data_IF_648714117721
#
_entry.id   IF_648714117721
#
_cell.length_a   1.000
_cell.length_b   1.000
_cell.length_c   1.000
_cell.angle_alpha   90.00
_cell.angle_beta   90.00
_cell.angle_gamma   90.00
#
_symmetry.space_group_name_H-M   'P 1'
#
loop_
_entity.id
_entity.type
_entity.pdbx_description
1 polymer ?
#
# COMPACT_ATOMS: atom_id res chain seq x y z
N UNK A 1 17.63 -10.18 -37.48
CA UNK A 1 17.38 -9.08 -36.22
C UNK A 1 16.92 -7.59 -37.37
N UNK A 2 15.96 -7.14 -37.27
CA UNK A 2 15.70 -5.74 -37.92
C UNK A 2 15.53 -4.83 -36.72
N UNK A 3 15.49 -3.81 -36.52
CA UNK A 3 15.17 -2.46 -35.74
C UNK A 3 14.16 -2.80 -34.78
N UNK A 4 12.85 -3.50 -35.47
CA UNK A 4 11.68 -3.26 -34.48
C UNK A 4 12.21 -4.30 -33.45
N UNK A 5 12.55 -5.77 -33.88
CA UNK A 5 12.70 -6.91 -33.17
C UNK A 5 13.75 -6.66 -31.75
N UNK A 6 14.58 -5.63 -32.01
CA UNK A 6 15.36 -4.96 -30.81
C UNK A 6 14.60 -4.20 -30.52
N UNK A 7 13.96 -3.11 -30.55
CA UNK A 7 13.13 -2.46 -29.75
C UNK A 7 11.75 -3.17 -28.91
N UNK A 8 11.55 -4.18 -29.26
CA UNK A 8 10.38 -5.14 -28.81
C UNK A 8 11.04 -5.38 -27.55
N UNK A 9 12.22 -6.35 -27.53
CA UNK A 9 12.99 -6.72 -26.38
C UNK A 9 13.18 -5.87 -25.27
N UNK A 10 13.97 -4.96 -25.50
CA UNK A 10 14.09 -3.96 -24.91
C UNK A 10 12.96 -3.17 -23.87
N UNK A 11 11.67 -3.27 -24.78
CA UNK A 11 10.52 -2.59 -24.46
C UNK A 11 10.21 -3.56 -22.77
N UNK A 12 10.26 -5.04 -23.60
CA UNK A 12 9.97 -6.36 -22.49
C UNK A 12 10.88 -6.22 -21.75
N UNK A 13 12.06 -5.99 -20.88
CA UNK A 13 13.06 -6.53 -20.41
C UNK A 13 12.98 -5.25 -19.46
N UNK A 14 12.37 -3.97 -20.41
CA UNK A 14 12.29 -2.65 -19.34
C UNK A 14 11.06 -3.17 -18.58
N UNK A 15 9.98 -3.59 -19.01
CA UNK A 15 8.92 -3.37 -18.26
C UNK A 15 8.54 -4.97 -17.34
N UNK A 16 9.76 -5.71 -17.56
CA UNK A 16 9.95 -6.84 -16.77
C UNK A 16 10.59 -6.39 -15.40
N UNK A 17 11.43 -5.96 -15.65
CA UNK A 17 12.66 -5.08 -14.62
C UNK A 17 11.79 -3.92 -13.70
N UNK A 18 10.91 -3.51 -13.98
CA UNK A 18 9.85 -2.14 -13.30
C UNK A 18 8.56 -2.87 -12.82
N UNK A 19 7.77 -3.93 -13.46
CA UNK A 19 7.28 -5.12 -12.55
C UNK A 19 7.40 -5.49 -11.12
N UNK A 20 9.24 -6.45 -11.51
CA UNK A 20 9.95 -6.36 -10.46
C UNK A 20 9.82 -5.51 -9.34
N UNK A 21 10.76 -4.37 -9.82
CA UNK A 21 10.81 -3.35 -8.75
C UNK A 21 9.85 -3.22 -7.90
N UNK A 22 8.55 -3.29 -8.69
CA UNK A 22 7.32 -2.70 -7.97
C UNK A 22 6.77 -3.99 -7.11
N UNK A 23 7.23 -4.76 -7.25
CA UNK A 23 6.97 -5.93 -6.28
C UNK A 23 7.59 -5.88 -4.97
N UNK A 24 9.22 -5.95 -5.74
CA UNK A 24 9.91 -5.87 -4.59
C UNK A 24 9.31 -5.19 -4.00
N UNK A 25 9.63 -3.68 -4.14
CA UNK A 25 9.18 -2.76 -2.92
C UNK A 25 8.11 -2.73 -1.61
N UNK A 26 6.96 -3.13 -3.25
CA UNK A 26 5.71 -3.48 -2.22
C UNK A 26 5.58 -4.59 -1.28
N UNK A 27 6.55 -5.66 -1.45
CA UNK A 27 6.78 -6.80 -0.48
C UNK A 27 7.30 -6.14 1.11
N UNK A 28 8.75 -5.35 0.63
CA UNK A 28 9.21 -4.76 1.55
C UNK A 28 8.11 -3.81 2.58
N UNK A 29 7.96 -3.05 1.50
CA UNK A 29 6.83 -2.10 2.53
C UNK A 29 5.79 -2.86 3.28
N UNK A 30 4.71 -3.89 2.42
CA UNK A 30 4.05 -4.70 3.28
C UNK A 30 4.53 -5.32 4.60
N UNK A 31 6.14 -5.84 4.41
CA UNK A 31 6.52 -6.22 5.40
C UNK A 31 6.83 -5.46 6.49
N UNK A 32 7.27 -4.34 6.57
CA UNK A 32 6.92 -2.93 7.16
C UNK A 32 6.18 -2.90 8.21
N UNK A 33 5.06 -2.94 7.66
CA UNK A 33 3.52 -2.76 7.62
C UNK A 33 3.26 -3.65 8.95
N UNK A 34 3.05 -4.82 8.26
CA UNK A 34 3.53 -5.93 9.30
C UNK A 34 4.32 -5.67 10.10
N UNK A 35 5.78 -5.58 9.93
CA UNK A 35 6.10 -5.27 11.65
C UNK A 35 5.97 -4.30 12.48
N UNK A 36 5.34 -2.80 12.34
CA UNK A 36 4.76 -1.96 12.70
C UNK A 36 3.46 -2.25 13.56
N UNK A 37 2.61 -2.98 12.72
CA UNK A 37 1.26 -2.62 13.64
C UNK A 37 1.18 -4.10 14.87
N UNK A 38 1.32 -5.35 14.20
CA UNK A 38 1.39 -6.25 15.28
C UNK A 38 2.44 -6.54 16.20
N UNK A 39 3.72 -6.07 15.65
CA UNK A 39 5.20 -6.24 16.88
C UNK A 39 5.97 -5.36 17.03
N UNK A 40 6.13 -4.18 16.37
CA UNK A 40 6.61 -3.00 16.85
C UNK A 40 5.55 -2.42 18.01
N UNK A 41 4.79 -1.68 17.25
CA UNK A 41 3.53 -0.80 18.63
C UNK A 41 3.33 -1.87 19.61
N UNK A 42 2.86 -2.62 19.49
CA UNK A 42 2.51 -3.04 21.63
C UNK A 42 3.88 -2.77 21.91
N UNK A 43 5.01 -3.35 21.71
CA UNK A 43 6.55 -3.31 22.04
C UNK A 43 6.32 -1.85 22.68
N UNK A 44 6.71 -0.74 22.28
CA UNK A 44 5.90 0.54 22.69
C UNK A 44 5.09 1.09 23.50
N UNK A 45 4.37 0.07 23.70
CA UNK A 45 3.15 0.55 24.89
C UNK A 45 1.45 1.01 23.92
N UNK A 46 1.79 1.03 22.83
CA UNK A 46 0.84 1.80 21.86
C UNK A 46 -0.52 0.33 21.54
N UNK A 47 -1.24 0.39 20.86
CA UNK A 47 -2.44 -0.68 20.47
C UNK A 47 -1.80 -1.67 19.84
N UNK A 48 -2.51 -2.89 19.23
CA UNK A 48 -1.88 -3.79 18.23
C UNK A 48 -2.97 -3.70 16.94
N UNK A 49 -2.25 -3.74 16.32
CA UNK A 49 -3.03 -3.86 14.61
C UNK A 49 -2.88 -4.30 14.27
N UNK A 50 -4.08 -5.38 13.79
CA UNK A 50 -4.12 -6.65 13.67
C UNK A 50 -4.31 -6.15 11.64
N UNK A 51 -4.01 -6.86 11.30
CA UNK A 51 -3.58 -6.71 9.70
C UNK A 51 -4.49 -7.19 8.58
N UNK A 52 -5.00 -8.91 9.46
CA UNK A 52 -6.12 -9.14 9.00
C UNK A 52 -7.32 -9.27 9.08
N UNK A 53 -8.02 -8.63 10.56
CA UNK A 53 -9.11 -8.34 11.39
C UNK A 53 -9.97 -7.33 9.90
N UNK A 54 -9.46 -6.30 9.27
CA UNK A 54 -10.06 -5.35 8.46
C UNK A 54 -10.47 -6.15 7.54
N UNK A 55 -9.58 -6.92 6.82
CA UNK A 55 -9.88 -7.99 5.30
C UNK A 55 -10.65 -8.63 5.76
N UNK A 56 -10.43 -9.20 6.81
CA UNK A 56 -11.43 -10.91 7.29
C UNK A 56 -13.60 -10.42 7.48
N UNK A 57 -13.10 -8.82 8.18
CA UNK A 57 -14.83 -8.20 8.81
C UNK A 57 -15.06 -7.99 6.94
N UNK A 58 -14.42 -7.37 6.06
CA UNK A 58 -14.79 -6.63 4.69
C UNK A 58 -15.64 -7.97 4.25
N UNK A 59 -14.59 -8.81 4.20
CA UNK A 59 -15.51 -10.31 3.54
C UNK A 59 -16.37 -10.78 4.18
N UNK A 60 -16.35 -11.38 5.33
CA UNK A 60 -17.68 -11.65 5.96
C UNK A 60 -18.55 -10.40 5.86
N UNK A 61 -18.85 -9.28 5.96
CA UNK A 61 -20.20 -8.59 5.36
C UNK A 61 -20.28 -8.76 4.27
N UNK A 62 -19.48 -8.62 2.82
CA UNK A 62 -19.87 -8.41 1.72
C UNK A 62 -20.57 -10.13 1.04
N UNK A 63 -19.97 -11.03 1.43
CA UNK A 63 -19.85 -12.09 1.14
C UNK A 63 -20.53 -13.39 2.40
N UNK A 64 -21.09 -12.74 3.68
CA UNK A 64 -21.31 -13.44 4.81
C UNK A 64 -20.72 -15.14 4.99
N UNK A 65 -19.31 -15.29 4.16
CA UNK A 65 -18.72 -16.36 4.75
C UNK A 65 -16.89 -15.90 4.59
N UNK A 66 -16.14 -16.26 5.10
CA UNK A 66 -14.97 -16.26 5.23
C UNK A 66 -13.77 -17.20 5.01
N UNK A 67 -14.03 -17.62 3.33
CA UNK A 67 -12.90 -19.03 3.23
C UNK A 67 -11.74 -18.86 4.24
N UNK A 68 -10.68 -20.11 4.30
CA UNK A 68 -9.68 -19.87 5.20
C UNK A 68 -8.95 -19.15 4.13
N UNK A 69 -7.82 -18.22 4.37
CA UNK A 69 -6.93 -17.65 3.73
C UNK A 69 -6.74 -16.57 2.92
N UNK A 70 -8.76 -16.38 2.63
CA UNK A 70 -8.94 -15.16 1.63
C UNK A 70 -8.30 -13.79 2.45
N UNK A 71 -8.38 -13.70 3.84
CA UNK A 71 -7.94 -12.41 4.21
C UNK A 71 -6.46 -12.00 4.12
N UNK A 72 -6.07 -13.36 4.98
CA UNK A 72 -4.75 -13.38 4.05
C UNK A 72 -4.17 -12.67 2.56
N UNK A 73 -4.74 -13.49 1.74
CA UNK A 73 -4.82 -12.78 0.24
C UNK A 73 -5.19 -12.01 0.22
N UNK A 74 -6.07 -11.12 0.65
CA UNK A 74 -6.71 -9.66 0.03
C UNK A 74 -5.67 -8.80 0.96
N UNK A 75 -4.92 -8.62 2.01
CA UNK A 75 -4.12 -8.26 2.71
C UNK A 75 -2.65 -7.94 2.20
N UNK A 76 -2.13 -9.27 1.32
CA UNK A 76 -0.68 -9.45 0.48
C UNK A 76 -1.62 -8.79 -0.87
N UNK A 77 -2.35 -9.06 -1.97
CA UNK A 77 -2.47 -8.47 -2.30
C UNK A 77 -2.70 -7.04 -2.57
N UNK A 78 -3.44 -6.32 -1.78
CA UNK A 78 -3.31 -5.13 -1.46
C UNK A 78 -2.65 -4.15 -1.34
N UNK A 79 -1.50 -4.52 -0.32
CA UNK A 79 -0.04 -4.56 -0.21
C UNK A 79 0.68 -4.58 -1.05
N UNK A 80 1.02 -5.72 -2.12
CA UNK A 80 1.50 -6.50 -3.12
C UNK A 80 1.78 -5.40 -4.01
N UNK A 81 0.32 -5.30 -4.73
CA UNK A 81 -0.26 -4.70 -5.80
C UNK A 81 -1.03 -3.83 -6.19
N UNK A 82 -1.79 -3.38 -5.21
CA UNK A 82 -3.16 -2.46 -5.17
C UNK A 82 -2.72 -1.20 -5.18
N UNK A 83 -1.85 -1.20 -3.82
CA UNK A 83 -1.41 0.13 -3.33
C UNK A 83 -0.37 0.54 -4.17
N UNK A 84 0.76 -0.21 -4.58
CA UNK A 84 1.77 0.03 -5.70
C UNK A 84 1.42 0.67 -7.07
N UNK A 85 0.16 -0.43 -7.37
CA UNK A 85 -0.59 0.40 -8.60
C UNK A 85 -0.87 1.88 -8.54
N UNK A 86 -2.16 2.21 -7.44
CA UNK A 86 -2.52 3.63 -7.23
C UNK A 86 -1.03 4.10 -6.96
N UNK A 87 0.38 4.48 -6.22
CA UNK A 87 0.68 5.24 -6.47
C UNK A 87 1.23 5.30 -7.95
N UNK A 88 2.04 4.65 -8.54
CA UNK A 88 1.98 4.55 -9.91
C UNK A 88 1.45 4.74 -11.11
N UNK A 89 0.49 4.88 -10.93
CA UNK A 89 -0.84 5.24 -11.69
C UNK A 89 -1.60 6.30 -11.51
N UNK A 90 -1.87 6.69 -10.01
CA UNK A 90 -2.38 8.07 -9.94
C UNK A 90 -1.84 9.00 -8.58
N UNK A 91 -0.88 8.52 -8.02
CA UNK A 91 -0.01 9.52 -7.26
C UNK A 91 1.13 10.11 -8.13
N UNK A 92 1.76 9.43 -8.63
CA UNK A 92 3.30 9.82 -9.12
C UNK A 92 3.02 10.14 -10.50
N UNK A 93 1.73 10.13 -11.66
CA UNK A 93 1.49 11.24 -12.84
C UNK A 93 1.10 12.73 -12.31
N UNK A 94 0.06 12.79 -11.08
CA UNK A 94 -0.61 13.50 -10.65
C UNK A 94 0.62 14.53 -9.85
N UNK A 95 1.20 14.14 -8.95
CA UNK A 95 2.64 14.59 -8.69
C UNK A 95 3.45 15.68 -9.58
N UNK A 96 3.94 14.67 -10.35
CA UNK A 96 4.52 15.55 -12.08
C UNK A 96 4.03 16.73 -12.51
N UNK A 97 2.71 16.07 -12.82
CA UNK A 97 1.79 17.38 -13.56
C UNK A 97 1.64 18.58 -12.44
N UNK A 98 1.13 18.48 -11.11
CA UNK A 98 1.22 19.66 -10.18
C UNK A 98 2.42 20.19 -9.64
N UNK A 99 3.34 19.76 -8.59
CA UNK A 99 4.04 19.84 -7.94
C UNK A 99 5.81 19.33 -8.27
N UNK A 100 5.72 19.34 -9.68
CA UNK A 100 7.01 18.54 -9.76
C UNK A 100 8.58 18.33 -8.74
N UNK A 101 8.42 19.96 -8.43
CA UNK A 101 9.42 20.17 -7.64
C UNK A 101 9.68 18.94 -6.02
N UNK A 102 8.23 19.09 -5.97
CA UNK A 102 8.03 18.42 -4.60
C UNK A 102 9.05 17.07 -4.03
N UNK A 103 9.56 17.15 -3.06
CA UNK A 103 10.17 15.68 -2.96
C UNK A 103 9.41 14.55 -3.10
N UNK A 104 9.59 13.25 -3.57
CA UNK A 104 8.74 12.05 -3.43
C UNK A 104 8.87 11.81 -1.70
N UNK A 105 9.66 11.69 -0.75
CA UNK A 105 8.68 11.70 0.52
C UNK A 105 7.88 12.26 0.69
N UNK A 106 7.82 13.94 0.51
CA UNK A 106 6.48 14.56 0.95
C UNK A 106 5.59 13.87 0.49
N UNK A 107 5.53 13.68 -0.77
CA UNK A 107 4.55 12.74 -1.51
C UNK A 107 3.67 11.48 -0.97
N UNK A 108 5.00 10.91 -0.73
CA UNK A 108 4.40 9.56 -0.12
C UNK A 108 3.72 9.40 1.63
N UNK A 109 4.51 10.60 2.58
CA UNK A 109 3.61 10.85 3.67
C UNK A 109 1.83 11.34 3.19
N UNK A 110 1.77 12.36 2.26
CA UNK A 110 0.51 12.50 1.40
C UNK A 110 -0.47 11.16 1.15
N UNK A 111 0.46 10.57 0.47
CA UNK A 111 -0.22 8.37 -0.13
C UNK A 111 -0.99 8.62 0.99
N UNK A 112 0.25 7.81 2.37
CA UNK A 112 -0.19 7.32 3.42
C UNK A 112 -1.40 7.66 4.00
N UNK A 113 -1.38 9.23 4.24
CA UNK A 113 -2.60 9.84 4.80
C UNK A 113 -3.88 8.34 3.77
N UNK A 114 -3.85 9.26 2.52
CA UNK A 114 -4.91 9.20 1.56
C UNK A 114 -5.15 7.38 2.07
N UNK A 115 -4.01 6.28 1.82
CA UNK A 115 -4.22 4.81 1.75
C UNK A 115 -5.02 4.61 3.40
N UNK A 116 -4.38 5.56 4.56
CA UNK A 116 -5.09 5.36 6.08
C UNK A 116 -6.47 6.04 5.93
N UNK A 117 -7.20 6.99 5.47
CA UNK A 117 -8.22 7.30 4.90
C UNK A 117 -8.86 6.21 4.13
N UNK A 118 -8.64 6.09 3.30
CA UNK A 118 -9.06 4.23 2.41
C UNK A 118 -9.76 3.49 3.23
N UNK A 119 -8.63 3.20 3.84
CA UNK A 119 -8.71 1.75 4.52
C UNK A 119 -9.80 1.95 6.04
N UNK A 120 -9.90 2.91 6.58
CA UNK A 120 -10.44 3.32 7.81
C UNK A 120 -11.80 4.31 7.59
N UNK A 121 -12.00 5.47 6.47
CA UNK A 121 -13.26 5.82 6.22
C UNK A 121 -13.78 4.87 5.07
N UNK A 122 -13.40 4.48 3.83
CA UNK A 122 -13.78 3.79 2.48
C UNK A 122 -14.36 2.45 3.52
N UNK A 123 -13.32 1.61 3.62
CA UNK A 123 -13.52 0.60 4.01
C UNK A 123 -14.43 0.02 5.42
N UNK A 124 -13.57 0.70 6.12
CA UNK A 124 -14.29 -0.10 7.89
C UNK A 124 -15.21 1.13 8.02
N UNK A 125 -15.64 2.21 7.61
CA UNK A 125 -16.87 2.38 7.76
C UNK A 125 -17.87 2.40 6.80
N UNK A 126 -17.70 2.98 5.53
CA UNK A 126 -18.21 3.15 4.84
C UNK A 126 -18.90 1.11 4.19
N UNK A 127 -18.24 0.40 3.74
CA UNK A 127 -18.30 -1.21 3.46
C UNK A 127 -18.56 -1.76 4.65
N UNK A 128 -17.70 -1.36 5.76
CA UNK A 128 -18.25 -2.19 6.90
C UNK A 128 -19.09 -1.83 8.13
N UNK A 129 -19.43 -0.98 8.03
CA UNK A 129 -20.67 0.22 8.95
C UNK A 129 -19.91 0.25 9.97
N UNK A 130 -18.27 0.24 10.41
CA UNK A 130 -17.65 0.86 11.91
C UNK A 130 -18.01 1.96 12.06
N UNK A 131 -17.56 2.86 13.32
CA UNK A 131 -17.73 4.06 13.21
C UNK A 131 -16.41 4.76 12.51
N UNK A 132 -16.97 6.00 11.90
CA UNK A 132 -15.46 6.82 10.93
C UNK A 132 -14.26 6.43 12.02
N UNK A 133 -12.88 6.08 11.26
CA UNK A 133 -12.02 5.77 11.76
C UNK A 133 -11.82 5.03 12.85
N UNK A 134 -12.91 4.02 13.10
CA UNK A 134 -13.00 2.96 13.63
C UNK A 134 -13.23 3.97 15.69
N UNK A 135 -13.69 5.20 15.46
CA UNK A 135 -14.11 6.00 16.78
C UNK A 135 -12.79 7.01 16.96
N UNK A 136 -11.73 6.57 16.44
CA UNK A 136 -10.50 7.41 16.56
C UNK A 136 -10.19 6.72 17.52
N UNK A 137 -10.16 5.70 18.18
CA UNK A 137 -8.82 4.95 19.32
C UNK A 137 -7.29 5.14 18.76
N UNK A 138 -7.11 4.71 19.77
CA UNK A 138 -5.58 3.90 19.87
C UNK A 138 -5.29 3.62 18.19
N UNK A 139 -5.66 2.27 17.75
CA UNK A 139 -5.57 1.62 16.97
C UNK A 139 -5.97 2.87 14.66
N UNK A 140 -6.78 3.46 15.50
CA UNK A 140 -6.57 4.76 14.61
C UNK A 140 -5.00 5.08 14.13
N UNK A 141 -4.40 5.92 14.67
CA UNK A 141 -2.78 6.44 15.30
C UNK A 141 -2.24 5.40 14.84
N UNK A 142 -1.75 4.73 15.53
CA UNK A 142 -1.23 3.43 14.80
C UNK A 142 -1.26 2.58 13.73
N UNK A 143 -2.64 2.58 12.74
CA UNK A 143 -2.29 2.67 11.08
C UNK A 143 -2.31 4.07 10.97
N UNK A 144 -2.65 4.97 10.60
CA UNK A 144 -1.91 6.26 10.50
C UNK A 144 -0.33 6.16 10.14
N UNK A 145 0.23 5.77 11.23
CA UNK A 145 2.04 5.86 11.26
C UNK A 145 2.29 4.45 9.82
N UNK A 146 1.28 3.45 10.41
CA UNK A 146 1.79 2.19 9.84
C UNK A 146 1.50 2.30 7.89
N UNK A 147 0.75 3.17 7.47
CA UNK A 147 0.13 3.89 6.29
C UNK A 147 1.26 4.75 5.88
N UNK A 148 1.73 5.85 6.34
CA UNK A 148 2.96 6.37 6.53
C UNK A 148 4.39 5.49 5.88
N UNK A 149 4.45 5.09 6.99
CA UNK A 149 5.79 3.96 6.67
C UNK A 149 5.69 3.13 5.65
N UNK A 150 4.68 2.32 5.23
CA UNK A 150 4.24 1.69 3.97
C UNK A 150 4.68 2.66 2.76
N UNK A 151 4.05 3.86 2.63
CA UNK A 151 4.35 4.62 1.42
C UNK A 151 5.18 5.20 1.38
N UNK A 152 6.07 5.27 2.49
CA UNK A 152 7.48 5.83 2.14
C UNK A 152 8.78 4.60 2.05
N UNK A 153 8.51 3.99 2.58
CA UNK A 153 9.00 2.61 2.13
C UNK A 153 8.90 1.68 0.70
N UNK A 154 7.40 1.81 0.08
CA UNK A 154 7.66 1.85 -1.19
C UNK A 154 7.73 2.86 -2.18
N UNK A 155 7.86 3.82 -2.15
CA UNK A 155 7.81 5.01 -2.91
C UNK A 155 9.58 5.26 -2.85
N UNK A 156 10.00 5.08 -1.70
CA UNK A 156 11.90 4.63 -1.72
C UNK A 156 12.42 3.77 -2.56
N UNK A 157 11.43 2.25 -2.43
CA UNK A 157 12.09 1.30 -3.30
C UNK A 157 11.69 1.96 -4.84
N UNK A 158 10.50 2.02 -5.14
CA UNK A 158 10.04 2.82 -6.63
C UNK A 158 11.18 4.29 -7.12
N UNK A 159 11.41 4.78 -6.43
CA UNK A 159 12.15 5.75 -6.70
C UNK A 159 14.36 5.59 -6.78
N UNK A 160 14.56 5.15 -5.64
CA UNK A 160 15.79 4.71 -5.81
C UNK A 160 15.98 3.80 -6.85
N UNK A 161 15.21 2.69 -7.12
CA UNK A 161 15.51 1.47 -8.17
C UNK A 161 14.84 1.58 -9.06
N UNK A 162 13.96 2.93 -9.83
CA UNK A 162 13.29 3.02 -11.08
C UNK A 162 14.59 3.67 -11.73
N UNK A 163 14.90 2.97 -12.93
CA UNK A 163 15.84 3.36 -14.51
C UNK A 163 15.27 4.67 -15.26
N UNK A 164 16.27 5.04 -15.10
CA UNK A 164 16.00 6.08 -16.50
C UNK A 164 16.66 5.54 -17.73
#
# INVERSE_FOLDING_TARGET
>A
MTNHDNESERLSANMFSSILIMLFAGALATVIFDFWGPSLSPLLGFAELSTIKLPRTMIEVIFGTVPTGTPELIHYITGLILYPLGWLFVVLPMRKAIMPSLHWSITAVVYGIVLWVFALYVVAHLIIGLPPFIGFTETTWVALIGHILYALVFAWGAQTRSFK
#
